data_IF_226525993158
#
_entry.id   IF_226525993158
#
_cell.length_a   1.000
_cell.length_b   1.000
_cell.length_c   1.000
_cell.angle_alpha   90.00
_cell.angle_beta   90.00
_cell.angle_gamma   90.00
#
_symmetry.space_group_name_H-M   'P 1'
#
loop_
_entity.id
_entity.type
_entity.pdbx_description
1 polymer ?
#
# COMPACT_ATOMS: atom_id res chain seq x y z
N UNK A 1 -15.81 -28.28 -7.83
CA UNK A 1 -15.56 -26.90 -7.16
C UNK A 1 -14.45 -25.96 -7.45
N UNK A 2 -13.22 -26.15 -8.83
CA UNK A 2 -12.10 -25.80 -8.78
C UNK A 2 -12.75 -24.40 -10.09
N UNK A 3 -14.05 -24.76 -10.66
CA UNK A 3 -14.46 -23.77 -11.66
C UNK A 3 -15.17 -23.13 -11.42
N UNK A 4 -15.62 -22.94 -10.32
CA UNK A 4 -16.28 -21.77 -9.68
C UNK A 4 -15.46 -20.27 -9.38
N UNK A 5 -14.15 -20.86 -9.11
CA UNK A 5 -13.64 -20.17 -8.43
C UNK A 5 -13.00 -18.94 -9.71
N UNK A 6 -13.02 -19.56 -10.79
CA UNK A 6 -12.15 -18.81 -12.10
C UNK A 6 -12.84 -17.95 -12.19
N UNK A 7 -14.40 -18.15 -12.42
CA UNK A 7 -15.21 -17.72 -13.05
C UNK A 7 -15.83 -16.37 -12.10
N UNK A 8 -15.36 -16.08 -11.03
CA UNK A 8 -15.84 -15.16 -9.88
C UNK A 8 -13.94 -14.16 -10.11
N UNK A 9 -13.15 -14.78 -10.30
CA UNK A 9 -11.82 -13.64 -10.99
C UNK A 9 -12.02 -13.07 -12.32
N UNK A 10 -12.69 -14.12 -12.79
CA UNK A 10 -12.42 -13.27 -13.96
C UNK A 10 -13.56 -11.98 -14.44
N UNK A 11 -15.03 -12.16 -13.52
CA UNK A 11 -15.98 -11.21 -13.88
C UNK A 11 -15.52 -10.17 -12.85
N UNK A 12 -14.86 -10.40 -11.87
CA UNK A 12 -14.04 -9.47 -11.02
C UNK A 12 -13.00 -7.99 -11.08
N UNK A 13 -11.99 -9.19 -12.23
CA UNK A 13 -10.90 -8.66 -12.66
C UNK A 13 -11.75 -7.41 -14.05
N UNK A 14 -12.87 -8.15 -14.78
CA UNK A 14 -13.70 -6.98 -15.88
C UNK A 14 -14.54 -6.07 -15.00
N UNK A 15 -14.93 -6.19 -14.06
CA UNK A 15 -15.52 -5.53 -13.07
C UNK A 15 -14.30 -4.16 -12.58
N UNK A 16 -13.06 -4.60 -12.25
CA UNK A 16 -12.39 -3.79 -11.63
C UNK A 16 -11.49 -2.92 -13.56
N UNK A 17 -11.65 -3.60 -14.50
CA UNK A 17 -11.05 -2.78 -15.54
C UNK A 17 -12.75 -1.41 -15.83
N UNK A 18 -13.75 -2.06 -15.84
CA UNK A 18 -14.29 -0.91 -15.92
C UNK A 18 -14.74 0.37 -15.18
N UNK A 19 -14.27 -0.47 -13.88
CA UNK A 19 -14.22 0.52 -12.71
C UNK A 19 -12.70 1.94 -13.07
N UNK A 20 -11.94 0.94 -13.28
CA UNK A 20 -10.47 0.84 -13.55
C UNK A 20 -9.83 2.31 -14.76
N UNK A 21 -10.97 1.88 -15.76
CA UNK A 21 -10.64 2.61 -16.85
C UNK A 21 -11.82 3.37 -17.59
N UNK A 22 -12.57 4.27 -16.59
CA UNK A 22 -13.71 4.71 -17.02
C UNK A 22 -13.13 6.46 -17.02
N UNK A 23 -13.33 6.51 -18.47
CA UNK A 23 -12.77 8.40 -18.54
C UNK A 23 -13.47 8.82 -18.26
N UNK A 24 -13.18 10.08 -17.30
CA UNK A 24 -13.72 11.43 -16.90
C UNK A 24 -13.87 12.18 -18.26
N UNK A 25 -14.77 12.31 -18.90
CA UNK A 25 -15.07 13.22 -19.83
C UNK A 25 -14.21 14.15 -19.90
N UNK A 26 -13.85 14.48 -21.12
CA UNK A 26 -12.71 15.33 -21.16
C UNK A 26 -10.98 15.51 -21.84
N UNK A 27 -11.86 15.47 -23.73
CA UNK A 27 -9.99 15.36 -24.11
C UNK A 27 -9.24 14.31 -24.50
N UNK A 28 -9.11 13.82 -25.98
CA UNK A 28 -8.37 13.17 -26.46
C UNK A 28 -7.17 14.11 -26.93
N UNK A 29 -6.07 13.60 -26.30
CA UNK A 29 -4.27 13.53 -27.04
C UNK A 29 -4.22 12.45 -26.86
N UNK A 30 -3.56 12.15 -28.50
CA UNK A 30 -2.57 10.75 -29.01
C UNK A 30 -1.18 10.80 -28.44
N UNK A 31 -0.65 9.74 -27.12
CA UNK A 31 0.67 9.69 -26.75
C UNK A 31 0.85 7.92 -27.13
N UNK A 32 0.95 6.75 -27.98
CA UNK A 32 1.19 5.77 -27.72
C UNK A 32 2.53 5.55 -28.00
N UNK A 33 3.57 5.67 -27.26
CA UNK A 33 4.49 5.46 -27.25
C UNK A 33 4.80 4.00 -26.47
N UNK A 34 4.70 2.96 -26.86
CA UNK A 34 5.79 1.40 -26.55
C UNK A 34 6.22 1.94 -25.16
N UNK A 35 4.90 1.20 -24.02
CA UNK A 35 5.08 0.33 -23.15
C UNK A 35 5.42 -1.10 -23.25
N UNK A 36 4.71 -1.71 -24.48
CA UNK A 36 4.58 -3.57 -24.63
C UNK A 36 5.66 -4.00 -24.22
N UNK A 37 7.05 -3.33 -24.32
CA UNK A 37 8.25 -3.93 -24.57
C UNK A 37 9.11 -4.17 -22.62
N UNK A 38 8.57 -3.02 -22.43
CA UNK A 38 9.19 -2.85 -20.93
C UNK A 38 9.72 -4.67 -19.86
N UNK A 39 8.29 -5.30 -20.57
CA UNK A 39 8.36 -6.74 -19.77
C UNK A 39 9.28 -7.87 -20.52
N UNK A 40 9.73 -7.55 -21.61
CA UNK A 40 10.28 -8.52 -22.51
C UNK A 40 11.95 -8.27 -22.64
N UNK A 41 12.67 -7.89 -21.83
CA UNK A 41 13.98 -7.67 -21.15
C UNK A 41 14.41 -8.01 -19.68
N UNK A 42 13.97 -9.40 -19.56
CA UNK A 42 13.93 -10.19 -18.31
C UNK A 42 15.30 -11.06 -18.31
N UNK A 43 16.73 -10.06 -18.29
CA UNK A 43 18.16 -10.44 -17.84
C UNK A 43 18.81 -9.07 -17.75
N UNK A 44 19.38 -8.57 -16.89
CA UNK A 44 20.62 -7.65 -16.75
C UNK A 44 20.56 -6.44 -15.71
N UNK A 45 19.70 -6.01 -14.73
CA UNK A 45 19.64 -4.44 -14.49
C UNK A 45 19.36 -4.55 -13.40
N UNK A 46 19.99 -4.06 -12.38
CA UNK A 46 19.81 -4.03 -10.58
C UNK A 46 18.81 -2.88 -10.42
N UNK A 47 18.09 -2.57 -10.97
CA UNK A 47 17.12 -1.73 -9.93
C UNK A 47 15.85 -1.62 -10.74
N UNK A 48 14.63 -1.73 -9.89
CA UNK A 48 13.53 -1.84 -10.55
C UNK A 48 12.95 -0.24 -11.40
N UNK A 49 12.57 -0.49 -12.52
CA UNK A 49 12.32 0.13 -13.73
C UNK A 49 11.10 1.47 -12.36
N UNK A 50 10.87 2.72 -12.57
CA UNK A 50 9.28 3.19 -11.79
C UNK A 50 8.06 2.37 -12.13
N UNK A 51 8.43 2.16 -13.81
CA UNK A 51 6.96 1.51 -14.13
C UNK A 51 6.54 0.19 -13.44
N UNK A 52 7.34 -0.61 -13.32
CA UNK A 52 7.10 -2.01 -12.79
C UNK A 52 7.26 -1.66 -11.04
N UNK A 53 7.54 -1.41 -10.62
CA UNK A 53 7.51 -0.74 -8.98
C UNK A 53 5.98 -0.37 -9.15
N UNK A 54 5.18 0.57 -9.61
CA UNK A 54 3.90 0.57 -9.97
C UNK A 54 3.16 -0.28 -9.98
N UNK A 55 3.34 -1.14 -11.40
CA UNK A 55 2.88 -2.13 -11.88
C UNK A 55 2.82 -3.37 -10.18
N UNK A 56 3.64 -3.71 -9.89
CA UNK A 56 4.14 -4.78 -8.22
C UNK A 56 3.17 -3.90 -7.12
N UNK A 57 3.54 -2.99 -7.33
CA UNK A 57 2.29 -1.91 -6.19
C UNK A 57 0.95 -1.98 -6.12
N UNK A 58 0.44 -2.27 -7.44
CA UNK A 58 -0.95 -2.18 -7.98
C UNK A 58 -1.37 -3.67 -8.28
N UNK A 59 -0.45 -4.66 -7.88
CA UNK A 59 -0.69 -5.99 -7.95
C UNK A 59 -1.07 -6.39 -6.55
N UNK A 60 0.08 -6.02 -5.68
CA UNK A 60 0.00 -6.36 -4.04
C UNK A 60 -1.27 -5.54 -3.62
N UNK A 61 -1.85 -4.55 -4.49
CA UNK A 61 -3.32 -3.68 -3.56
C UNK A 61 -4.14 -4.79 -4.42
N UNK A 62 -4.20 -5.35 -5.28
CA UNK A 62 -5.37 -6.42 -6.01
C UNK A 62 -5.52 -7.49 -5.24
N UNK A 63 -4.09 -7.71 -4.39
CA UNK A 63 -4.68 -9.12 -3.61
C UNK A 63 -5.05 -8.82 -1.97
N UNK A 64 -4.89 -7.45 -1.59
CA UNK A 64 -5.90 -6.97 -0.61
C UNK A 64 -7.37 -6.60 -1.15
N UNK A 65 -7.53 -5.88 -2.25
CA UNK A 65 -9.28 -5.62 -2.49
C UNK A 65 -10.09 -7.05 -2.41
N UNK A 66 -9.14 -8.23 -2.78
CA UNK A 66 -9.89 -9.54 -3.55
C UNK A 66 -10.06 -10.14 -2.15
N UNK A 67 -9.68 -10.09 -0.78
CA UNK A 67 -9.35 -10.65 0.33
C UNK A 67 -10.35 -11.34 0.85
N UNK A 68 -11.26 -10.31 0.69
CA UNK A 68 -12.85 -10.81 1.56
C UNK A 68 -13.87 -11.75 0.19
N UNK A 69 -13.17 -11.89 -1.12
CA UNK A 69 -14.20 -12.23 -2.30
C UNK A 69 -15.04 -11.14 -2.74
N UNK A 70 -15.15 -10.15 -2.22
CA UNK A 70 -16.03 -8.83 -2.62
C UNK A 70 -15.13 -8.15 -3.23
N UNK A 71 -15.50 -6.81 -4.15
CA UNK A 71 -14.39 -6.03 -4.37
C UNK A 71 -15.48 -4.76 -4.04
N UNK A 72 -14.69 -3.63 -3.26
CA UNK A 72 -15.47 -2.29 -3.07
C UNK A 72 -14.90 -1.69 -3.61
N UNK A 73 -16.13 -0.21 -4.54
CA UNK A 73 -16.06 0.50 -5.31
C UNK A 73 -14.92 1.12 -4.62
N UNK A 74 -15.15 1.92 -3.30
CA UNK A 74 -13.90 2.71 -2.57
C UNK A 74 -12.80 2.66 -2.52
N UNK A 75 -12.29 1.03 -2.54
CA UNK A 75 -10.85 0.64 -2.42
C UNK A 75 -10.05 0.84 -3.64
N UNK A 76 -11.21 1.05 -5.05
CA UNK A 76 -10.60 1.12 -6.12
C UNK A 76 -10.69 2.68 -7.15
N UNK A 77 -11.59 3.13 -6.05
CA UNK A 77 -11.57 4.79 -6.55
C UNK A 77 -9.85 5.35 -5.46
N UNK A 78 -9.96 4.74 -4.29
CA UNK A 78 -8.94 5.02 -3.47
C UNK A 78 -7.19 4.82 -4.47
N UNK A 79 -7.44 3.71 -4.82
CA UNK A 79 -5.88 3.20 -5.67
C UNK A 79 -6.23 3.67 -6.85
N UNK A 80 -7.11 3.98 -7.14
CA UNK A 80 -6.66 5.34 -8.57
C UNK A 80 -6.72 6.41 -8.18
N UNK A 81 -6.96 7.06 -7.58
CA UNK A 81 -6.66 8.41 -6.88
C UNK A 81 -5.31 8.51 -6.60
N UNK A 82 -5.02 7.70 -5.73
CA UNK A 82 -3.64 7.71 -5.17
C UNK A 82 -2.55 7.51 -6.29
N UNK A 83 -3.19 6.73 -7.42
CA UNK A 83 -2.02 6.49 -8.68
C UNK A 83 -1.97 7.40 -9.51
N UNK A 84 -3.28 8.39 -9.92
CA UNK A 84 -3.41 9.43 -10.64
C UNK A 84 -2.92 10.59 -9.73
N UNK A 85 -2.65 10.73 -8.83
CA UNK A 85 -2.27 11.75 -7.98
C UNK A 85 -0.43 11.60 -8.02
N UNK A 86 -0.25 10.88 -7.82
CA UNK A 86 1.29 10.19 -8.02
C UNK A 86 2.05 10.50 -9.14
N UNK A 87 1.47 9.96 -10.09
CA UNK A 87 1.88 9.73 -11.32
C UNK A 87 1.75 10.58 -12.79
N UNK A 88 0.06 11.14 -12.49
CA UNK A 88 -0.50 11.66 -13.49
C UNK A 88 -1.44 10.83 -14.28
N UNK A 89 -2.53 11.11 -14.46
CA UNK A 89 -3.75 10.71 -15.10
C UNK A 89 -3.10 9.47 -16.34
N UNK A 90 -2.90 10.23 -17.58
CA UNK A 90 -1.77 9.19 -18.14
C UNK A 90 -1.31 8.12 -18.06
N UNK A 91 0.19 8.30 -17.16
CA UNK A 91 0.53 7.26 -16.56
C UNK A 91 0.03 5.85 -15.90
N UNK A 92 -0.81 6.70 -15.02
CA UNK A 92 -1.49 5.84 -14.34
C UNK A 92 -2.73 4.99 -14.76
N UNK A 93 -3.25 5.03 -16.39
CA UNK A 93 -4.04 4.56 -16.83
C UNK A 93 -3.14 3.76 -17.84
N UNK A 94 -1.95 4.23 -18.46
CA UNK A 94 -1.15 2.98 -19.26
C UNK A 94 -0.62 1.61 -17.81
N UNK A 95 -0.18 2.06 -16.71
CA UNK A 95 -0.33 1.08 -15.63
C UNK A 95 -1.14 -0.07 -15.33
N UNK A 96 -2.50 0.50 -15.25
CA UNK A 96 -3.78 0.14 -15.38
C UNK A 96 -4.29 -1.10 -16.06
N UNK A 97 -3.74 -0.62 -17.85
CA UNK A 97 -4.24 -1.46 -18.74
C UNK A 97 -3.21 -2.28 -18.77
N UNK A 98 -1.54 -2.28 -18.18
CA UNK A 98 -0.73 -3.35 -18.26
C UNK A 98 -1.13 -4.45 -17.19
N UNK A 99 -1.69 -3.86 -16.25
CA UNK A 99 -1.95 -5.06 -15.02
C UNK A 99 -3.23 -5.34 -15.04
N UNK A 100 -4.14 -5.23 -16.14
CA UNK A 100 -5.12 -6.12 -16.70
C UNK A 100 -5.18 -6.82 -17.40
N UNK A 101 -3.86 -6.50 -18.51
CA UNK A 101 -3.36 -7.54 -19.13
C UNK A 101 -2.34 -8.64 -18.88
N UNK A 102 -1.72 -8.41 -18.15
CA UNK A 102 -0.61 -9.15 -17.16
C UNK A 102 -1.32 -10.26 -16.76
N UNK A 103 -2.47 -9.77 -15.29
CA UNK A 103 -2.97 -10.64 -14.70
C UNK A 103 -4.10 -11.43 -15.28
N UNK A 104 -4.69 -11.13 -16.43
CA UNK A 104 -5.29 -11.82 -17.33
C UNK A 104 -4.75 -13.10 -17.76
N UNK A 105 -3.30 -13.17 -17.73
CA UNK A 105 -1.85 -13.75 -18.55
C UNK A 105 -1.63 -14.50 -17.73
N UNK A 106 -1.22 -14.45 -16.28
CA UNK A 106 -0.67 -14.95 -15.27
C UNK A 106 -0.95 -15.63 -14.04
N UNK A 107 -0.38 -16.13 -13.39
CA UNK A 107 -0.37 -16.49 -12.23
C UNK A 107 0.78 -16.26 -11.26
N UNK A 108 0.31 -14.74 -10.68
CA UNK A 108 1.37 -13.84 -10.73
C UNK A 108 1.18 -13.85 -8.94
N UNK A 109 2.12 -14.34 -8.05
CA UNK A 109 1.98 -14.51 -6.53
C UNK A 109 2.36 -13.21 -5.59
N UNK A 110 1.79 -12.81 -4.50
CA UNK A 110 1.92 -12.03 -3.58
C UNK A 110 3.24 -12.46 -2.98
N UNK A 111 3.84 -13.46 -2.75
CA UNK A 111 5.10 -14.17 -2.70
C UNK A 111 6.39 -12.97 -3.35
N UNK A 112 6.11 -13.42 -4.62
CA UNK A 112 7.38 -13.35 -5.95
C UNK A 112 7.22 -11.95 -6.02
N UNK A 113 6.03 -11.09 -5.53
CA UNK A 113 6.21 -9.69 -6.45
C UNK A 113 6.78 -9.06 -4.43
N UNK A 114 6.27 -9.74 -3.47
CA UNK A 114 6.98 -8.76 -2.10
C UNK A 114 8.27 -9.46 -1.71
N UNK A 115 8.83 -10.46 -2.56
CA UNK A 115 10.57 -10.57 -2.54
C UNK A 115 11.02 -9.96 -3.45
N UNK A 116 10.32 -9.53 -4.55
CA UNK A 116 11.11 -8.86 -5.98
C UNK A 116 11.53 -7.19 -5.09
N UNK A 117 10.38 -6.73 -4.46
CA UNK A 117 9.98 -5.60 -3.67
C UNK A 117 11.58 -5.51 -2.67
N UNK A 118 11.13 -6.35 -1.69
CA UNK A 118 12.52 -6.95 -0.93
C UNK A 118 13.73 -6.22 -1.21
N UNK A 119 13.81 -7.15 -2.12
CA UNK A 119 15.50 -7.48 -2.32
C UNK A 119 16.22 -5.97 -3.28
N UNK A 120 14.94 -4.92 -3.47
CA UNK A 120 15.50 -3.76 -4.42
C UNK A 120 14.97 -2.85 -3.44
N UNK A 121 14.29 -2.66 -2.23
CA UNK A 121 14.13 -1.27 -1.95
C UNK A 121 14.60 -1.25 -0.16
N UNK A 122 14.20 0.06 0.17
CA UNK A 122 14.89 0.12 1.87
C UNK A 122 13.87 -0.28 2.34
N UNK A 123 14.05 -0.34 4.01
CA UNK A 123 12.91 -0.63 4.79
C UNK A 123 12.02 0.18 5.10
N UNK A 124 12.35 1.50 5.13
CA UNK A 124 11.26 2.64 4.73
C UNK A 124 10.42 2.42 3.67
N UNK A 125 10.92 2.32 2.67
CA UNK A 125 10.13 2.04 1.62
C UNK A 125 9.04 1.01 1.56
N UNK A 126 9.41 -0.48 2.28
CA UNK A 126 8.59 -1.65 2.77
C UNK A 126 7.42 -0.77 3.72
N UNK A 127 7.83 -0.03 4.59
CA UNK A 127 6.89 0.13 5.74
C UNK A 127 6.16 1.18 4.98
N UNK A 128 5.75 2.21 4.14
CA UNK A 128 5.50 2.59 3.20
C UNK A 128 4.45 1.90 2.59
N UNK A 129 4.86 0.50 1.95
CA UNK A 129 3.96 0.10 1.20
C UNK A 129 2.84 -0.39 1.70
N UNK A 130 3.03 -0.89 3.15
CA UNK A 130 2.38 -1.25 4.26
C UNK A 130 1.63 -0.89 4.72
N UNK A 131 1.85 0.72 4.77
CA UNK A 131 1.00 1.63 4.95
C UNK A 131 -0.39 2.00 3.87
N UNK A 132 0.40 2.24 3.01
CA UNK A 132 -0.66 2.28 2.02
C UNK A 132 -1.80 1.07 1.38
N UNK A 133 -1.62 -0.32 1.46
CA UNK A 133 -2.09 -1.02 1.88
C UNK A 133 -3.49 -1.43 2.92
N UNK A 134 -3.09 -1.04 3.99
CA UNK A 134 -3.96 -0.82 5.02
C UNK A 134 -4.82 0.89 4.63
N UNK A 135 -4.45 1.82 4.13
CA UNK A 135 -5.22 2.73 3.78
C UNK A 135 -5.79 2.57 2.60
N UNK A 136 -5.96 1.46 1.42
CA UNK A 136 -6.39 0.79 0.71
C UNK A 136 -8.04 -0.03 0.90
N UNK A 137 -7.50 -0.66 2.26
CA UNK A 137 -8.33 -1.45 2.86
C UNK A 137 -9.57 -0.65 3.81
N UNK A 138 -8.69 0.42 4.52
CA UNK A 138 -9.37 1.40 5.23
C UNK A 138 -10.18 2.53 4.13
N UNK A 139 -10.36 2.54 3.14
CA UNK A 139 -11.35 3.12 1.81
C UNK A 139 -12.45 3.47 2.37
N UNK A 140 -13.21 2.22 2.81
CA UNK A 140 -14.55 2.80 3.32
C UNK A 140 -14.49 2.74 4.76
N UNK A 141 -13.76 2.82 5.41
CA UNK A 141 -13.52 3.31 6.39
C UNK A 141 -13.71 1.96 7.80
N UNK A 142 -13.46 0.79 7.05
CA UNK A 142 -13.33 -0.59 8.05
C UNK A 142 -12.02 -1.31 7.45
N UNK A 143 -11.17 -1.86 8.31
CA UNK A 143 -10.27 -3.41 7.92
C UNK A 143 -10.98 -4.40 8.12
N UNK A 144 -11.04 -5.08 6.84
CA UNK A 144 -11.98 -6.75 7.59
C UNK A 144 -10.85 -7.75 7.87
N UNK A 145 -10.95 -8.96 8.69
CA UNK A 145 -10.30 -9.37 9.09
C UNK A 145 -9.39 -10.48 7.81
N UNK A 146 -10.03 -10.30 6.93
CA UNK A 146 -9.46 -10.87 5.41
C UNK A 146 -8.30 -10.14 4.74
N UNK A 147 -8.65 -9.39 5.00
CA UNK A 147 -7.31 -8.22 4.36
C UNK A 147 -6.23 -8.31 5.31
N UNK A 148 -6.48 -7.78 6.42
CA UNK A 148 -5.56 -7.93 7.44
C UNK A 148 -4.88 -9.23 7.34
N UNK A 149 -5.20 -10.61 6.97
CA UNK A 149 -4.14 -11.64 6.62
C UNK A 149 -3.73 -11.48 5.59
N UNK A 150 -4.01 -11.10 4.38
CA UNK A 150 -3.36 -11.02 3.27
C UNK A 150 -2.46 -9.86 3.26
N UNK A 151 -2.90 -9.11 3.99
CA UNK A 151 -1.61 -7.69 4.43
C UNK A 151 -0.53 -8.19 5.67
N UNK A 152 -0.78 -8.93 6.20
CA UNK A 152 0.08 -9.49 7.37
C UNK A 152 1.59 -10.64 6.49
N UNK A 153 0.70 -11.14 5.49
CA UNK A 153 0.93 -12.46 5.03
C UNK A 153 2.40 -11.85 3.81
N UNK A 154 1.67 -10.51 2.90
CA UNK A 154 2.56 -9.61 2.55
C UNK A 154 3.24 -8.82 2.99
N UNK A 155 3.37 -8.46 4.66
CA UNK A 155 4.46 -8.09 5.53
C UNK A 155 5.59 -9.13 6.05
N UNK A 156 4.88 -9.83 6.07
CA UNK A 156 6.06 -11.44 6.15
C UNK A 156 7.14 -11.47 5.02
N UNK A 157 6.62 -11.42 3.42
CA UNK A 157 7.16 -11.59 2.78
C UNK A 157 8.41 -10.22 2.04
N UNK A 158 7.68 -9.13 2.67
CA UNK A 158 8.42 -7.73 2.52
C UNK A 158 9.72 -7.79 3.69
N UNK A 159 9.55 -8.57 4.51
CA UNK A 159 10.65 -8.78 5.69
C UNK A 159 10.05 -7.63 6.69
N UNK A 160 9.13 -7.41 6.70
CA UNK A 160 8.97 -6.33 8.09
C UNK A 160 8.59 -6.95 9.20
N UNK A 161 9.45 -6.05 10.22
CA UNK A 161 9.29 -6.79 11.88
C UNK A 161 7.58 -7.02 12.19
N UNK A 162 7.44 -7.07 13.26
CA UNK A 162 5.69 -7.92 14.11
C UNK A 162 5.86 -6.57 15.00
N UNK A 163 6.41 -5.67 15.25
CA UNK A 163 6.28 -4.72 15.64
C UNK A 163 5.85 -3.18 14.50
N UNK A 164 6.89 -3.00 13.77
CA UNK A 164 6.57 -1.99 12.76
C UNK A 164 4.82 -2.62 11.76
N UNK A 165 4.67 -3.68 12.03
CA UNK A 165 3.39 -4.69 11.18
C UNK A 165 2.62 -4.21 12.33
N UNK A 166 2.01 -3.90 13.56
CA UNK A 166 1.37 -3.94 14.61
C UNK A 166 1.30 -2.18 14.93
N UNK A 167 2.25 -1.49 14.86
CA UNK A 167 2.22 0.33 15.18
C UNK A 167 1.62 0.77 13.71
N UNK A 168 1.70 0.44 12.31
CA UNK A 168 0.85 0.71 11.34
C UNK A 168 -0.47 0.27 11.62
N UNK A 169 -0.61 -1.44 11.74
CA UNK A 169 -2.21 -1.77 12.11
C UNK A 169 -2.96 -0.94 12.71
N UNK A 170 -2.38 -0.61 13.66
CA UNK A 170 -3.06 0.27 14.81
C UNK A 170 -3.16 1.84 14.76
N UNK A 171 -3.18 2.61 13.34
CA UNK A 171 -3.14 3.65 12.87
C UNK A 171 -4.75 3.77 12.06
N UNK A 172 -5.03 2.35 11.84
CA UNK A 172 -5.71 2.72 11.46
C UNK A 172 -7.28 1.61 11.87
N UNK A 173 -7.11 1.12 13.53
CA UNK A 173 -8.18 0.51 14.28
C UNK A 173 -8.08 1.84 15.18
N UNK A 174 -9.43 2.09 15.31
CA UNK A 174 -9.77 2.95 17.07
C UNK A 174 -9.93 2.21 17.93
N UNK A 175 -9.26 2.10 18.47
CA UNK A 175 -8.98 1.19 19.93
C UNK A 175 -8.57 2.29 20.88
N UNK A 176 -8.61 2.10 22.30
CA UNK A 176 -8.27 2.42 23.39
C UNK A 176 -6.52 2.48 23.59
N UNK A 177 -6.13 1.47 23.09
CA UNK A 177 -4.30 1.06 23.38
C UNK A 177 -3.77 1.02 22.06
N UNK A 178 -4.57 1.57 20.71
CA UNK A 178 -3.92 2.37 19.67
C UNK A 178 -2.58 3.34 19.96
N UNK A 179 -2.93 4.25 20.81
CA UNK A 179 -1.59 5.19 20.93
C UNK A 179 -0.34 4.37 21.32
N UNK A 180 -0.62 3.29 22.11
CA UNK A 180 0.74 2.62 23.13
C UNK A 180 0.97 1.87 21.73
N UNK A 181 0.46 1.45 20.63
CA UNK A 181 0.51 0.33 19.58
C UNK A 181 1.31 1.08 18.79
N UNK A 182 1.24 2.22 17.90
CA UNK A 182 1.72 3.12 17.37
C UNK A 182 2.86 3.57 17.61
N UNK A 183 3.65 3.68 18.93
CA UNK A 183 4.75 4.06 19.35
C UNK A 183 5.72 2.91 19.87
N UNK A 184 4.91 1.82 19.43
CA UNK A 184 5.59 0.33 20.14
C UNK A 184 5.89 0.36 21.52
N UNK A 185 5.26 0.34 22.18
CA UNK A 185 5.49 0.77 23.82
C UNK A 185 4.06 -0.74 24.42
N UNK A 186 4.46 -0.85 25.53
CA UNK A 186 3.38 -1.30 26.50
C UNK A 186 2.58 -0.46 27.44
N UNK A 187 1.39 -0.70 27.55
CA UNK A 187 0.90 0.03 27.91
C UNK A 187 1.34 0.83 29.70
N UNK A 188 1.97 -0.24 30.29
CA UNK A 188 2.80 -0.18 31.73
C UNK A 188 3.76 0.62 31.62
N UNK A 189 4.11 0.96 30.14
CA UNK A 189 5.33 2.21 29.93
C UNK A 189 5.61 3.18 30.83
N UNK A 190 6.55 3.74 30.98
CA UNK A 190 6.62 4.69 31.27
C UNK A 190 6.73 6.34 30.96
N UNK A 191 6.39 7.30 31.44
CA UNK A 191 6.45 8.70 30.27
C UNK A 191 8.01 9.19 30.11
N UNK A 192 9.06 8.23 30.43
CA UNK A 192 10.51 8.70 30.02
C UNK A 192 10.15 7.82 28.51
N UNK A 193 9.93 6.39 29.08
CA UNK A 193 9.47 5.49 27.64
C UNK A 193 9.22 5.66 26.57
N UNK A 194 7.61 6.74 26.40
CA UNK A 194 7.49 7.13 25.84
C UNK A 194 7.81 8.40 24.90
N UNK A 195 7.89 9.27 25.48
CA UNK A 195 8.84 10.48 25.08
C UNK A 195 10.19 9.63 24.23
N UNK A 196 10.85 8.63 24.74
CA UNK A 196 12.07 8.10 24.10
C UNK A 196 10.82 7.38 22.77
N UNK A 197 10.22 6.77 22.75
CA UNK A 197 9.52 6.17 21.72
C UNK A 197 8.59 6.99 20.47
N UNK A 198 8.56 8.06 20.72
CA UNK A 198 7.69 9.11 20.04
C UNK A 198 9.29 9.82 19.19
N UNK A 199 9.90 10.06 19.62
CA UNK A 199 11.52 10.47 19.20
C UNK A 199 12.20 9.25 18.39
N UNK A 200 12.08 7.83 18.53
CA UNK A 200 12.23 6.92 17.38
C UNK A 200 11.38 6.78 16.56
N UNK A 201 10.42 6.63 16.86
CA UNK A 201 9.13 6.37 15.38
C UNK A 201 9.12 7.56 15.02
N UNK A 202 9.35 8.76 15.38
CA UNK A 202 9.53 10.26 14.21
C UNK A 202 10.59 10.43 13.48
N UNK A 203 12.13 9.84 13.70
CA UNK A 203 12.93 9.86 12.93
C UNK A 203 13.05 8.44 12.43
N UNK A 204 12.14 7.29 12.36
CA UNK A 204 11.81 5.85 11.93
C UNK A 204 10.67 6.29 10.72
N UNK A 205 10.03 7.60 10.63
CA UNK A 205 8.62 7.33 10.15
C UNK A 205 9.09 9.38 9.27
N UNK A 206 10.17 9.57 9.61
CA UNK A 206 10.38 11.00 8.88
C UNK A 206 10.06 11.05 7.19
N UNK A 207 9.72 11.83 6.66
CA UNK A 207 9.56 12.01 5.39
C UNK A 207 10.70 12.25 4.51
N UNK A 208 11.48 12.95 5.03
CA UNK A 208 12.68 12.73 5.03
C UNK A 208 13.73 11.20 4.21
N UNK A 209 13.19 10.46 4.73
CA UNK A 209 13.65 8.86 4.46
C UNK A 209 13.20 8.31 3.38
N UNK A 210 12.01 9.17 2.31
CA UNK A 210 11.45 8.93 1.59
C UNK A 210 11.56 9.78 0.00
N UNK A 211 12.54 10.97 0.91
CA UNK A 211 12.35 12.25 -0.15
C UNK A 211 12.54 11.61 -1.96
N UNK A 212 13.52 10.40 -1.76
CA UNK A 212 14.20 9.65 -3.40
C UNK A 212 12.86 8.90 -4.13
N UNK A 213 11.64 8.89 -3.08
CA UNK A 213 10.63 8.45 -4.12
C UNK A 213 9.71 9.11 -4.06
N UNK A 214 8.35 9.34 -5.26
CA UNK A 214 7.36 9.89 -5.30
C UNK A 214 6.51 10.66 -4.73
N UNK A 215 6.08 12.27 -5.01
CA UNK A 215 5.26 12.89 -4.40
C UNK A 215 3.96 11.85 -3.23
N UNK A 216 3.20 10.93 -3.90
CA UNK A 216 2.44 9.83 -3.17
C UNK A 216 2.97 9.41 -1.95
N UNK A 217 4.21 9.09 -2.11
CA UNK A 217 5.09 8.44 -1.57
C UNK A 217 5.45 9.23 -0.09
N UNK A 218 5.74 10.36 -0.54
CA UNK A 218 5.75 11.54 0.63
C UNK A 218 5.10 12.04 1.75
N UNK A 219 3.90 12.14 0.73
CA UNK A 219 2.02 12.20 1.65
C UNK A 219 2.09 10.46 2.48
N UNK A 220 2.03 9.83 2.18
CA UNK A 220 1.80 8.71 2.70
C UNK A 220 2.81 8.49 4.22
N UNK A 221 4.03 8.99 4.27
CA UNK A 221 4.85 9.32 5.09
C UNK A 221 5.05 10.26 6.09
N UNK A 222 4.57 11.61 5.58
CA UNK A 222 3.86 12.45 6.40
C UNK A 222 2.39 12.00 6.82
N UNK A 223 1.17 11.21 6.37
CA UNK A 223 0.54 10.68 6.82
C UNK A 223 0.73 9.82 8.15
N UNK A 224 1.53 9.23 8.09
CA UNK A 224 2.37 8.00 9.44
C UNK A 224 3.16 9.17 10.17
N UNK A 225 3.76 9.66 9.29
CA UNK A 225 4.64 10.94 10.64
C UNK A 225 3.38 11.55 11.95
N UNK A 226 2.09 11.94 11.16
CA UNK A 226 1.23 12.73 12.04
C UNK A 226 0.64 11.91 13.19
N UNK A 227 0.01 10.04 12.29
CA UNK A 227 -0.46 9.52 12.63
C UNK A 227 0.26 9.04 14.58
N UNK A 228 1.65 9.46 14.00
CA UNK A 228 2.76 9.17 15.46
C UNK A 228 2.85 10.29 16.44
N UNK A 229 2.67 11.38 16.00
CA UNK A 229 2.35 12.59 16.68
C UNK A 229 1.14 12.76 17.48
N UNK A 230 0.08 12.51 17.11
CA UNK A 230 -1.35 12.20 17.09
C UNK A 230 -1.40 11.32 18.39
N UNK A 231 -0.43 9.87 18.07
CA UNK A 231 -0.72 9.09 19.49
C UNK A 231 -0.01 9.55 20.63
N UNK A 232 1.37 10.16 20.16
CA UNK A 232 2.00 11.11 21.52
C UNK A 232 1.14 12.04 22.02
N UNK A 233 0.83 12.76 21.44
CA UNK A 233 -0.59 14.04 21.99
C UNK A 233 -1.97 13.34 22.44
N UNK A 234 -2.00 12.30 22.36
CA UNK A 234 -3.35 11.72 23.17
C UNK A 234 -2.56 10.85 24.48
N UNK A 235 -1.27 10.23 24.73
CA UNK A 235 -0.85 9.59 25.64
C UNK A 235 -0.40 11.00 26.83
N UNK A 236 -0.09 11.99 25.73
CA UNK A 236 0.66 13.14 26.85
C UNK A 236 -0.43 13.86 27.53
N UNK A 237 -1.70 13.76 26.91
CA UNK A 237 -3.06 14.58 27.74
C UNK A 237 -4.02 13.39 28.44
N UNK A 238 -3.69 12.29 28.23
CA UNK A 238 -4.19 11.06 28.87
C UNK A 238 -3.39 10.93 30.18
N UNK A 239 -1.74 11.24 30.40
CA UNK A 239 -1.44 11.17 31.55
C UNK A 239 -0.77 12.43 32.50
N UNK A 240 -0.45 13.27 31.75
CA UNK A 240 -0.54 14.84 31.93
C UNK A 240 0.94 15.31 32.26
N UNK A 241 1.75 14.56 31.15
CA UNK A 241 3.62 14.90 31.18
C UNK A 241 3.73 15.94 30.12
#
# INVERSE_FOLDING_TARGET
MKFLFILAAFWVVRFLFNQLSSPSQGGASSGGGSFGNVYQQQNSSSQVSPADFELNLLSLSSFVIKADGKVSQSELDYVRQYFVQAYGKDRANATFKVFNEVIKKRDVSAQRIAMHLRARTRYESRLQILHFLFSIANADGQVTSSEVNVIQQIAGYLSIQSADFSSIKAMFFKKPDSAYKILEVEKTATDAEIKKAYRTMAKKYHPDKLVHMDEAYQKGAKEKFLKVQEAYDQLQKERGF
#
